data_IF_174601844853
#
_entry.id   IF_174601844853
#
_cell.length_a   1.000
_cell.length_b   1.000
_cell.length_c   1.000
_cell.angle_alpha   90.00
_cell.angle_beta   90.00
_cell.angle_gamma   90.00
#
_symmetry.space_group_name_H-M   'P 1'
#
loop_
_entity.id
_entity.type
_entity.pdbx_description
1 polymer ?
#
# COMPACT_ATOMS: atom_id res chain seq x y z
N UNK A 1 -18.93 33.54 1.47
CA UNK A 1 -18.30 31.92 1.70
C UNK A 1 -17.03 32.23 1.88
N UNK A 2 -16.62 31.00 3.13
CA UNK A 2 -15.11 31.26 3.21
C UNK A 2 -14.44 30.27 2.43
N UNK A 3 -13.64 30.93 1.82
CA UNK A 3 -12.14 29.94 1.02
C UNK A 3 -11.95 28.86 1.05
N UNK A 4 -12.76 28.23 0.71
CA UNK A 4 -11.82 26.29 0.61
C UNK A 4 -10.61 26.23 0.22
N UNK A 5 -9.82 25.88 2.02
CA UNK A 5 -8.35 25.62 1.76
C UNK A 5 -8.23 24.57 2.23
N UNK A 6 -8.10 23.75 0.89
CA UNK A 6 -7.48 22.16 0.99
C UNK A 6 -6.04 22.45 1.93
N UNK A 7 -5.89 21.09 2.36
CA UNK A 7 -4.51 21.05 3.49
C UNK A 7 -3.44 20.16 2.65
N UNK A 8 -2.59 20.59 2.74
CA UNK A 8 -1.44 19.31 2.56
C UNK A 8 -1.77 18.04 2.04
N UNK A 9 -2.50 17.27 3.21
CA UNK A 9 -3.09 15.62 3.03
C UNK A 9 -4.00 15.51 2.23
N UNK A 10 -4.76 16.58 2.28
CA UNK A 10 -5.96 16.95 1.18
C UNK A 10 -5.52 16.40 -0.31
N UNK A 11 -4.42 17.32 -0.92
CA UNK A 11 -3.69 17.26 -1.87
C UNK A 11 -3.37 15.63 -1.99
N UNK A 12 -2.15 14.98 -0.94
CA UNK A 12 -1.52 13.96 -0.89
C UNK A 12 -2.74 13.12 -1.10
N UNK A 13 -3.45 12.97 -0.10
CA UNK A 13 -4.79 11.89 -0.49
C UNK A 13 -5.84 11.91 -1.52
N UNK A 14 -5.81 12.96 -2.51
CA UNK A 14 -6.22 13.08 -3.44
C UNK A 14 -5.27 12.79 -4.66
N UNK A 15 -3.86 12.93 -4.75
CA UNK A 15 -3.09 12.90 -5.35
C UNK A 15 -2.77 11.12 -5.51
N UNK A 16 -3.18 10.63 -4.72
CA UNK A 16 -2.53 8.77 -4.28
C UNK A 16 -3.61 8.28 -4.68
N UNK A 17 -4.97 8.91 -4.69
CA UNK A 17 -6.09 8.16 -5.20
C UNK A 17 -5.83 8.50 -6.76
N UNK A 18 -5.50 9.43 -7.49
CA UNK A 18 -5.49 9.75 -8.89
C UNK A 18 -3.98 8.82 -9.35
N UNK A 19 -2.75 8.45 -9.00
CA UNK A 19 -1.70 8.13 -8.90
C UNK A 19 -2.23 6.96 -8.99
N UNK A 20 -3.16 6.11 -8.22
CA UNK A 20 -3.23 4.76 -8.02
C UNK A 20 -4.19 4.48 -9.50
N UNK A 21 -4.97 5.25 -9.98
CA UNK A 21 -5.72 4.92 -11.50
C UNK A 21 -4.59 4.63 -12.55
N UNK A 22 -3.87 5.64 -12.69
CA UNK A 22 -2.83 5.87 -13.82
C UNK A 22 -1.52 6.07 -13.73
N UNK A 23 -0.86 6.22 -12.42
CA UNK A 23 0.28 6.68 -12.16
C UNK A 23 0.77 7.79 -12.66
N UNK A 24 1.64 8.28 -12.72
CA UNK A 24 2.22 9.68 -13.29
C UNK A 24 1.38 10.52 -13.69
N UNK A 25 0.84 10.06 -14.76
CA UNK A 25 0.10 10.73 -16.11
C UNK A 25 -0.92 11.43 -15.52
N UNK A 26 -1.47 10.55 -14.08
CA UNK A 26 -2.99 11.41 -13.52
C UNK A 26 -2.72 12.38 -12.67
N UNK A 27 -1.54 12.81 -12.71
CA UNK A 27 -1.26 13.99 -11.11
C UNK A 27 -1.13 15.38 -12.00
N UNK A 28 -2.28 15.79 -12.28
CA UNK A 28 -2.55 16.74 -13.02
C UNK A 28 -3.23 17.55 -12.17
N UNK A 29 -2.24 19.12 -11.56
CA UNK A 29 -2.40 20.18 -10.81
C UNK A 29 -3.88 20.78 -10.89
N UNK A 30 -4.30 21.07 -12.02
CA UNK A 30 -5.80 21.63 -12.31
C UNK A 30 -6.63 20.91 -11.96
N UNK A 31 -6.78 19.73 -12.73
CA UNK A 31 -7.44 18.37 -12.53
C UNK A 31 -7.89 18.35 -10.85
N UNK A 32 -6.81 17.82 -10.02
CA UNK A 32 -6.45 18.02 -8.83
C UNK A 32 -7.53 18.89 -8.02
N UNK A 33 -7.06 20.32 -8.44
CA UNK A 33 -7.61 21.58 -7.63
C UNK A 33 -9.28 21.93 -7.97
N UNK A 34 -9.62 21.19 -9.14
CA UNK A 34 -10.64 21.11 -9.56
C UNK A 34 -11.94 20.18 -8.57
N UNK A 35 -10.96 18.92 -8.39
CA UNK A 35 -11.86 17.90 -7.57
C UNK A 35 -11.17 18.14 -6.10
N UNK A 36 -10.79 19.08 -5.70
CA UNK A 36 -10.45 19.90 -4.49
C UNK A 36 -11.40 20.93 -4.27
N UNK A 37 -12.09 21.50 -5.15
CA UNK A 37 -13.14 22.59 -5.03
C UNK A 37 -11.93 23.72 -4.91
N UNK A 38 -10.76 23.88 -5.05
CA UNK A 38 -9.63 24.74 -4.36
C UNK A 38 -9.24 25.59 -5.74
N UNK A 39 -8.45 26.75 -5.60
CA UNK A 39 -7.66 27.17 -6.88
C UNK A 39 -5.87 26.43 -6.81
N UNK A 40 -5.64 26.30 -8.33
CA UNK A 40 -4.45 25.68 -8.45
C UNK A 40 -3.11 26.07 -7.80
N UNK A 41 -3.72 28.01 -7.47
CA UNK A 41 -2.22 28.15 -6.50
C UNK A 41 -2.04 27.39 -5.32
N UNK A 42 -3.57 27.25 -4.30
CA UNK A 42 -2.82 26.72 -3.04
C UNK A 42 -1.88 25.54 -3.39
N UNK A 43 -1.90 24.58 -4.66
CA UNK A 43 -0.74 23.45 -4.48
C UNK A 43 0.65 23.95 -4.48
N UNK A 44 0.51 25.45 -4.76
CA UNK A 44 2.38 26.03 -4.81
C UNK A 44 2.27 26.32 -3.46
N UNK A 45 1.48 26.17 -2.76
CA UNK A 45 1.71 26.82 -0.70
C UNK A 45 1.95 25.70 -0.59
N UNK A 46 2.08 24.90 -0.69
CA UNK A 46 2.30 23.30 0.10
C UNK A 46 3.33 22.76 -0.51
N UNK A 47 3.86 22.50 -1.75
CA UNK A 47 4.87 21.68 -2.71
C UNK A 47 5.49 22.83 -3.79
N UNK A 48 6.65 22.95 -3.42
CA UNK A 48 7.40 23.97 -4.10
C UNK A 48 7.99 23.47 -5.86
N UNK A 49 7.90 22.46 -6.02
CA UNK A 49 8.38 21.65 -7.30
C UNK A 49 7.27 20.24 -7.47
N UNK A 50 7.31 19.73 -8.38
CA UNK A 50 6.31 18.47 -8.81
C UNK A 50 7.72 17.29 -8.25
N UNK A 51 8.96 16.97 -8.40
CA UNK A 51 9.54 16.57 -7.72
C UNK A 51 9.06 16.62 -6.28
N UNK A 52 9.52 17.59 -5.37
CA UNK A 52 8.80 17.26 -3.83
C UNK A 52 7.33 17.20 -3.83
N UNK A 53 6.88 17.18 -4.27
CA UNK A 53 5.34 16.60 -4.70
C UNK A 53 5.43 15.13 -4.65
N UNK A 54 6.16 14.61 -5.38
CA UNK A 54 6.33 13.16 -5.70
C UNK A 54 7.00 12.00 -4.90
N UNK A 55 7.62 13.13 -4.31
CA UNK A 55 8.79 12.44 -2.88
C UNK A 55 7.56 12.64 -1.62
N UNK A 56 6.74 13.33 -1.44
CA UNK A 56 6.06 13.53 -0.49
C UNK A 56 4.62 12.72 -0.40
N UNK A 57 4.52 12.27 -1.29
CA UNK A 57 3.50 11.65 -2.01
C UNK A 57 3.62 10.34 -1.81
N UNK A 58 4.54 9.56 -2.60
CA UNK A 58 5.65 8.00 -1.89
C UNK A 58 5.59 7.77 -0.35
N UNK A 59 5.99 9.08 0.42
CA UNK A 59 6.16 8.90 1.80
C UNK A 59 4.62 8.55 2.51
N UNK A 60 3.85 9.37 1.56
CA UNK A 60 2.27 8.76 2.24
C UNK A 60 1.48 7.86 1.30
N UNK A 61 1.57 7.38 0.60
CA UNK A 61 1.71 6.04 -0.01
C UNK A 61 2.42 4.92 0.66
N UNK A 62 3.33 5.40 1.64
CA UNK A 62 4.45 4.37 2.75
C UNK A 62 3.15 4.26 3.65
N UNK A 63 2.95 5.57 4.51
CA UNK A 63 2.38 5.65 5.79
C UNK A 63 0.99 4.88 5.37
N UNK A 64 -0.08 5.08 4.39
CA UNK A 64 -1.20 4.87 4.26
C UNK A 64 -1.31 3.44 3.79
N UNK A 65 -0.43 2.81 2.86
CA UNK A 65 -0.10 1.49 2.25
C UNK A 65 0.35 0.48 3.44
N UNK A 66 1.28 0.82 4.27
CA UNK A 66 1.91 -0.20 5.09
C UNK A 66 2.43 0.19 6.24
N UNK A 67 2.47 1.22 6.82
CA UNK A 67 2.47 1.48 8.31
C UNK A 67 1.20 1.92 8.65
N UNK A 68 0.14 1.89 8.54
CA UNK A 68 -1.36 1.83 8.66
C UNK A 68 -1.60 0.59 8.87
N UNK A 69 -1.45 -0.38 7.83
CA UNK A 69 -1.77 -1.70 7.96
C UNK A 69 -1.04 -2.31 9.21
N UNK A 70 0.37 -2.19 9.14
CA UNK A 70 1.22 -2.73 10.25
C UNK A 70 0.38 -2.68 11.63
N UNK A 71 0.36 -0.85 11.72
CA UNK A 71 -0.20 -0.69 13.00
C UNK A 71 -1.31 -1.36 13.41
N UNK A 72 -2.26 -1.09 13.05
CA UNK A 72 -3.60 -1.66 12.76
C UNK A 72 -3.84 -3.00 13.09
N UNK A 73 -2.90 -3.99 12.86
CA UNK A 73 -2.76 -5.29 12.84
C UNK A 73 -2.41 -5.37 14.20
N UNK A 74 -1.02 -4.76 14.82
CA UNK A 74 -0.78 -4.90 16.31
C UNK A 74 -1.33 -5.18 17.67
N UNK A 75 -2.93 -4.44 17.31
CA UNK A 75 -4.23 -4.66 18.19
C UNK A 75 -3.94 -5.80 18.89
N UNK A 76 -3.99 -6.85 17.42
CA UNK A 76 -4.02 -8.59 17.96
C UNK A 76 -2.86 -8.90 19.18
N UNK A 77 -3.40 -9.95 19.79
CA UNK A 77 -2.28 -10.66 20.57
C UNK A 77 -1.72 -11.37 20.11
N UNK A 78 -1.96 -12.41 19.07
CA UNK A 78 -1.38 -13.76 18.19
C UNK A 78 -0.90 -13.04 17.21
N UNK A 79 0.35 -14.20 16.57
CA UNK A 79 0.85 -13.08 15.66
C UNK A 79 0.10 -13.82 14.24
N UNK A 80 -0.66 -15.17 14.44
CA UNK A 80 -1.42 -15.76 13.71
C UNK A 80 -2.78 -14.56 13.51
N UNK A 81 -3.18 -14.13 14.38
CA UNK A 81 -4.30 -13.56 14.10
C UNK A 81 -4.24 -12.15 13.65
N UNK A 82 -2.67 -11.49 13.78
CA UNK A 82 -2.27 -10.23 13.16
C UNK A 82 -2.20 -10.05 11.83
N UNK A 83 -1.70 -11.64 11.70
CA UNK A 83 -1.43 -12.06 9.86
C UNK A 83 -2.58 -12.01 9.19
N UNK A 84 -3.91 -12.88 10.00
CA UNK A 84 -4.97 -12.74 9.55
C UNK A 84 -5.94 -11.59 9.23
N UNK A 85 -5.99 -10.68 10.36
CA UNK A 85 -6.75 -9.13 10.36
C UNK A 85 -5.66 -8.13 9.00
N UNK A 86 -4.08 -8.53 8.72
CA UNK A 86 -3.48 -7.95 7.63
C UNK A 86 -3.69 -8.02 6.79
N UNK A 87 -3.67 -9.31 6.56
CA UNK A 87 -3.99 -9.68 5.18
C UNK A 87 -5.71 -9.36 4.87
N UNK A 88 -6.42 -9.71 5.76
CA UNK A 88 -7.89 -9.04 5.43
C UNK A 88 -8.16 -7.84 4.93
N UNK A 89 -7.32 -7.32 5.95
CA UNK A 89 -7.66 -5.13 5.53
C UNK A 89 -6.95 -5.09 4.35
N UNK A 90 -5.74 -5.80 4.03
CA UNK A 90 -4.76 -5.46 2.85
C UNK A 90 -5.45 -5.69 1.52
N UNK A 91 -6.47 -7.35 1.49
CA UNK A 91 -6.79 -7.50 0.42
C UNK A 91 -8.46 -6.89 0.12
N UNK A 92 -9.07 -6.74 1.07
CA UNK A 92 -10.61 -6.21 1.15
C UNK A 92 -10.02 -4.60 0.76
N UNK A 93 -9.56 -3.58 1.61
CA UNK A 93 -9.17 -2.38 1.01
C UNK A 93 -7.50 -1.56 0.63
N UNK A 94 -6.77 -2.36 1.03
CA UNK A 94 -5.54 -2.04 0.62
C UNK A 94 -5.48 -2.56 -0.56
N UNK A 95 -5.41 -3.44 -1.41
CA UNK A 95 -5.64 -3.50 -2.99
C UNK A 95 -5.26 -2.62 -4.21
N UNK A 96 -5.98 -1.78 -3.81
CA UNK A 96 -6.79 -0.61 -4.74
C UNK A 96 -5.92 0.58 -4.09
N UNK A 97 -5.06 0.52 -3.22
CA UNK A 97 -3.86 1.53 -2.87
C UNK A 97 -2.79 0.96 -3.26
N UNK A 98 -2.79 0.17 -3.67
CA UNK A 98 -1.47 -0.42 -3.74
C UNK A 98 -1.00 -0.47 -5.18
N UNK A 99 -0.15 0.70 -5.17
CA UNK A 99 0.18 1.16 -7.02
C UNK A 99 1.56 0.67 -7.28
N UNK A 100 1.63 -0.08 -6.52
CA UNK A 100 3.51 0.03 -6.63
C UNK A 100 4.05 -0.60 -8.15
N UNK A 101 3.69 -0.50 -8.89
CA UNK A 101 3.61 -0.99 -10.13
C UNK A 101 3.98 0.68 -10.75
N UNK A 102 3.51 1.34 -10.33
CA UNK A 102 3.03 2.83 -10.78
C UNK A 102 4.94 3.33 -10.05
N UNK A 103 4.87 2.77 -9.17
CA UNK A 103 5.93 3.29 -8.19
C UNK A 103 7.43 2.89 -8.73
N UNK A 104 7.14 1.74 -9.31
CA UNK A 104 8.58 1.04 -9.91
C UNK A 104 8.36 1.51 -11.06
N UNK A 105 7.85 2.14 -12.20
CA UNK A 105 7.78 2.64 -13.14
C UNK A 105 8.59 4.38 -13.04
N UNK A 106 7.76 4.95 -12.05
CA UNK A 106 8.69 5.73 -11.41
C UNK A 106 9.92 6.54 -10.98
N UNK A 107 9.88 5.09 -9.91
CA UNK A 107 11.47 4.95 -9.57
C UNK A 107 12.79 4.69 -10.46
N UNK A 108 12.92 4.07 -11.83
CA UNK A 108 13.60 4.22 -13.06
C UNK A 108 14.38 5.77 -13.47
N UNK A 109 13.44 6.90 -12.66
CA UNK A 109 13.80 7.95 -13.30
C UNK A 109 14.45 8.84 -11.97
N UNK A 110 14.12 8.12 -10.42
CA UNK A 110 14.89 8.44 -9.21
C UNK A 110 14.82 7.89 -8.76
N UNK A 111 15.82 8.03 -7.57
CA UNK A 111 16.61 7.35 -6.79
C UNK A 111 16.18 7.29 -5.64
N UNK A 112 15.98 8.24 -5.18
CA UNK A 112 15.08 8.66 -3.86
C UNK A 112 13.47 7.76 -3.73
N UNK A 113 12.98 7.63 -4.94
CA UNK A 113 11.50 7.15 -5.05
C UNK A 113 12.19 5.59 -5.31
N UNK A 114 13.49 5.15 -5.45
CA UNK A 114 13.42 3.32 -5.83
C UNK A 114 13.89 3.24 -4.35
N UNK A 115 14.88 3.86 -3.95
CA UNK A 115 15.26 3.88 -2.18
C UNK A 115 13.65 3.50 -1.72
N UNK A 116 12.65 4.44 -1.35
CA UNK A 116 11.38 3.98 -1.08
C UNK A 116 10.64 2.60 -0.84
N UNK A 117 10.49 2.47 -2.53
CA UNK A 117 9.69 1.48 -3.15
C UNK A 117 10.70 0.06 -2.15
N UNK A 118 12.21 0.19 -2.82
CA UNK A 118 12.55 -1.32 -1.95
C UNK A 118 12.42 -1.11 -0.57
N UNK A 119 12.54 -0.20 -0.06
CA UNK A 119 12.45 -0.46 1.43
C UNK A 119 11.29 -0.61 1.76
N UNK A 120 9.84 -0.31 1.11
CA UNK A 120 8.95 -0.61 1.30
C UNK A 120 8.13 -2.27 1.00
N UNK A 121 8.74 -2.97 0.02
CA UNK A 121 9.02 -4.30 0.23
C UNK A 121 9.62 -5.35 1.18
N UNK A 122 10.81 -4.20 1.64
CA UNK A 122 11.58 -5.23 2.19
C UNK A 122 10.55 -5.08 3.50
N UNK A 123 10.15 -4.11 4.44
CA UNK A 123 9.27 -3.83 5.66
C UNK A 123 8.37 -4.93 5.15
N UNK A 124 7.57 -4.88 4.27
CA UNK A 124 6.18 -5.44 4.07
C UNK A 124 6.71 -7.13 4.09
N UNK A 125 7.87 -7.45 3.88
CA UNK A 125 7.96 -9.08 3.72
C UNK A 125 8.77 -9.19 5.25
N UNK A 126 9.85 -8.34 5.99
CA UNK A 126 10.20 -8.69 7.00
C UNK A 126 9.17 -8.56 7.94
N UNK A 127 8.02 -8.27 7.66
CA UNK A 127 6.86 -7.96 8.95
C UNK A 127 6.29 -9.07 8.67
N UNK A 128 5.53 -9.64 7.50
CA UNK A 128 5.26 -11.19 7.67
C UNK A 128 5.86 -12.12 8.10
N UNK A 129 7.19 -11.92 7.58
CA UNK A 129 8.31 -12.86 8.24
C UNK A 129 8.09 -13.02 9.91
N UNK A 130 8.27 -11.96 10.62
CA UNK A 130 8.16 -11.89 11.80
C UNK A 130 6.95 -12.50 12.74
N UNK A 131 5.94 -12.28 11.83
CA UNK A 131 4.61 -13.25 12.13
C UNK A 131 4.51 -14.81 11.93
N UNK A 132 5.77 -15.43 11.46
CA UNK A 132 5.93 -16.67 11.05
C UNK A 132 6.92 -16.99 12.14
N UNK A 133 7.50 -16.35 12.71
CA UNK A 133 8.96 -16.58 14.01
C UNK A 133 8.58 -17.75 14.75
N UNK A 134 7.51 -17.76 15.31
CA UNK A 134 7.09 -18.82 16.11
C UNK A 134 6.86 -20.38 15.45
N UNK A 135 6.22 -19.95 14.13
CA UNK A 135 5.73 -21.28 13.63
C UNK A 135 6.96 -22.40 12.79
N UNK A 136 8.31 -21.23 12.41
CA UNK A 136 9.01 -21.57 11.38
C UNK A 136 10.71 -21.27 11.86
N UNK A 137 11.52 -21.78 11.36
CA UNK A 137 12.74 -21.10 11.38
C UNK A 137 13.32 -19.92 10.42
N UNK A 138 14.12 -19.27 10.23
CA UNK A 138 14.23 -18.18 9.86
C UNK A 138 14.29 -17.74 8.32
N UNK A 139 14.62 -19.02 7.55
CA UNK A 139 14.86 -19.04 6.08
C UNK A 139 13.51 -19.68 5.52
N UNK A 140 12.85 -20.26 6.16
CA UNK A 140 11.78 -21.26 6.18
C UNK A 140 10.54 -19.61 6.15
N UNK A 141 10.45 -19.17 7.35
CA UNK A 141 9.31 -18.03 7.48
C UNK A 141 9.84 -16.89 6.37
N UNK A 142 10.84 -16.46 5.90
CA UNK A 142 11.29 -15.84 5.01
C UNK A 142 10.83 -16.40 3.59
N UNK A 143 10.61 -17.43 3.43
CA UNK A 143 10.23 -17.76 2.12
C UNK A 143 8.57 -18.08 1.88
N UNK A 144 8.29 -18.19 2.64
CA UNK A 144 6.63 -18.15 3.21
C UNK A 144 6.19 -16.59 2.93
N UNK A 145 7.41 -16.11 3.66
CA UNK A 145 6.15 -14.61 3.69
C UNK A 145 6.85 -13.86 2.49
N UNK A 146 7.96 -14.24 1.30
CA UNK A 146 8.14 -14.04 0.03
C UNK A 146 6.95 -14.55 -0.67
N UNK A 147 6.75 -15.79 -0.11
CA UNK A 147 5.63 -16.45 -1.49
C UNK A 147 3.91 -15.66 -1.14
N UNK A 148 3.52 -15.68 -0.35
CA UNK A 148 2.58 -14.60 -0.29
C UNK A 148 2.32 -13.21 -0.03
N UNK A 149 3.63 -12.76 -0.54
CA UNK A 149 4.13 -11.18 -0.45
C UNK A 149 3.75 -11.44 -2.45
N UNK A 150 4.64 -12.32 -3.02
CA UNK A 150 4.24 -12.53 -4.13
C UNK A 150 2.69 -12.79 -4.93
N UNK A 151 2.21 -13.66 -3.96
CA UNK A 151 0.74 -13.87 -4.53
C UNK A 151 0.36 -12.71 -4.11
N UNK A 152 0.29 -12.13 -3.23
CA UNK A 152 -0.35 -10.41 -3.10
C UNK A 152 -0.33 -9.81 -4.32
N UNK A 153 0.85 -9.63 -4.83
CA UNK A 153 1.83 -8.69 -5.75
C UNK A 153 0.51 -9.11 -6.75
N UNK A 154 0.67 -10.23 -7.58
CA UNK A 154 -0.10 -10.93 -8.74
C UNK A 154 -1.65 -11.02 -8.15
N UNK A 155 -2.23 -10.84 -7.36
CA UNK A 155 -3.36 -11.10 -7.51
C UNK A 155 -3.58 -9.47 -7.28
N UNK A 156 -3.37 -8.22 -6.72
CA UNK A 156 -3.51 -7.29 -6.82
C UNK A 156 -3.24 -6.20 -8.28
N UNK A 157 -2.68 -6.96 -9.31
CA UNK A 157 -2.35 -6.85 -10.49
C UNK A 157 -3.27 -7.31 -11.16
N UNK A 158 -4.11 -8.39 -10.93
CA UNK A 158 -4.90 -9.22 -11.67
C UNK A 158 -6.50 -8.31 -11.79
N UNK A 159 -6.45 -8.16 -9.96
CA UNK A 159 -7.95 -7.37 -9.48
C UNK A 159 -7.90 -5.46 -9.42
N UNK A 160 -7.26 -5.06 -10.09
CA UNK A 160 -7.14 -3.43 -9.74
C UNK A 160 -8.78 -3.15 -10.63
N UNK A 161 -9.33 -2.63 -9.08
CA UNK A 161 -10.59 -1.69 -9.31
C UNK A 161 -12.04 -2.82 -9.06
N UNK A 162 -11.48 -4.27 -8.91
CA UNK A 162 -12.38 -5.20 -8.24
C UNK A 162 -12.35 -5.14 -6.59
N UNK A 163 -13.67 -5.20 -6.35
CA UNK A 163 -13.62 -5.22 -4.39
C UNK A 163 -13.92 -6.81 -3.99
N UNK A 164 -13.48 -6.80 -3.43
CA UNK A 164 -13.82 -8.79 -2.56
C UNK A 164 -14.19 -8.32 -1.13
N UNK A 165 -15.49 -8.97 -0.54
CA UNK A 165 -16.17 -8.89 0.15
C UNK A 165 -15.50 -10.15 1.70
N UNK A 166 -15.60 -9.85 2.71
CA UNK A 166 -15.15 -10.55 3.92
C UNK A 166 -15.28 -12.27 3.38
N UNK A 167 -16.33 -12.88 2.74
CA UNK A 167 -16.76 -13.95 2.58
C UNK A 167 -15.45 -14.76 1.12
N UNK A 168 -15.50 -13.78 0.19
CA UNK A 168 -14.52 -13.97 -0.68
C UNK A 168 -13.18 -14.26 0.04
N UNK A 169 -12.79 -12.85 1.16
CA UNK A 169 -11.34 -13.23 1.47
C UNK A 169 -11.19 -14.07 2.61
N UNK A 170 -12.27 -14.84 3.15
CA UNK A 170 -12.35 -15.79 4.33
C UNK A 170 -12.03 -17.46 3.37
N UNK A 171 -12.51 -17.42 1.63
CA UNK A 171 -11.92 -17.92 0.71
C UNK A 171 -10.83 -18.25 0.07
N UNK A 172 -10.76 -17.09 0.10
CA UNK A 172 -9.32 -17.01 -0.30
C UNK A 172 -8.03 -17.34 0.97
N UNK A 173 -8.48 -16.75 2.22
CA UNK A 173 -7.92 -17.42 3.34
C UNK A 173 -7.63 -18.63 3.26
N UNK A 174 -8.88 -19.30 3.50
CA UNK A 174 -9.07 -20.95 3.18
C UNK A 174 -8.31 -21.49 2.66
N UNK A 175 -8.25 -21.00 1.33
CA UNK A 175 -7.86 -22.11 0.24
C UNK A 175 -5.99 -21.81 -0.58
N UNK A 176 -5.48 -20.57 0.05
CA UNK A 176 -4.64 -19.93 -0.58
C UNK A 176 -3.92 -19.24 0.46
N UNK A 177 -4.14 -18.64 1.25
CA UNK A 177 -2.99 -17.74 1.98
C UNK A 177 -2.72 -18.89 3.51
N UNK A 178 -3.47 -19.67 3.84
CA UNK A 178 -3.69 -20.20 5.06
C UNK A 178 -2.49 -21.81 4.47
N UNK A 179 -2.32 -22.22 3.73
CA UNK A 179 -1.75 -23.28 3.27
C UNK A 179 -0.45 -22.62 2.96
N UNK A 180 -0.14 -21.53 2.54
CA UNK A 180 1.16 -21.05 2.64
C UNK A 180 1.76 -20.30 3.91
N UNK A 181 1.12 -19.92 5.10
CA UNK A 181 1.20 -19.97 6.25
C UNK A 181 1.25 -20.57 6.99
N UNK A 182 0.67 -21.81 7.28
CA UNK A 182 0.18 -22.84 8.22
C UNK A 182 1.70 -24.19 8.44
N UNK A 183 2.11 -23.90 8.97
CA UNK A 183 3.12 -25.53 9.73
C UNK A 183 2.55 -26.40 9.24
N UNK A 184 1.52 -27.13 9.85
CA UNK A 184 0.67 -28.47 9.72
C UNK A 184 -0.34 -28.74 8.54
N UNK A 185 0.41 -28.16 7.33
CA UNK A 185 -0.21 -28.15 6.24
C UNK A 185 0.91 -28.37 4.84
N UNK A 186 2.74 -28.89 5.40
CA UNK A 186 3.25 -29.12 4.45
C UNK A 186 3.56 -30.66 4.60
#
# INVERSE_FOLDING_TARGET
MPKNIATREDWLNLGLTFFNKKGEAALVVEKMAKSLGVSKTSYYWHFKTRDHFLLELAEHWVKMGTISYIKASKKYQSDREKLFQLTKEVFIQGHNLNSIRFWRDLSKESNAIEDIVKNVELQRIEYIQSLLASDFDNDEARNRADMLYHYFLGWSERHRGIFIDEGEFDMLWKNIIEPIVNPDIS
#
